data_IF_100311831867
#
_entry.id   IF_100311831867
#
_cell.length_a   1.000
_cell.length_b   1.000
_cell.length_c   1.000
_cell.angle_alpha   90.00
_cell.angle_beta   90.00
_cell.angle_gamma   90.00
#
_symmetry.space_group_name_H-M   'P 1'
#
loop_
_entity.id
_entity.type
_entity.pdbx_description
1 polymer ?
#
# COMPACT_ATOMS: atom_id res chain seq x y z
N UNK A 1 -12.92 22.86 -10.59
CA UNK A 1 -12.98 21.09 -11.72
C UNK A 1 -12.20 20.51 -11.10
N UNK A 2 -12.63 18.86 -10.84
CA UNK A 2 -11.89 17.63 -10.59
C UNK A 2 -10.18 17.92 -11.36
N UNK A 3 -9.49 17.87 -11.18
CA UNK A 3 -8.01 17.44 -11.91
C UNK A 3 -8.83 15.82 -12.52
N UNK A 4 -8.44 16.19 -13.55
CA UNK A 4 -8.31 14.73 -14.20
C UNK A 4 -7.47 13.96 -14.17
N UNK A 5 -7.43 13.03 -13.73
CA UNK A 5 -6.52 11.69 -13.19
C UNK A 5 -5.75 11.22 -14.06
N UNK A 6 -6.08 11.68 -15.28
CA UNK A 6 -5.30 10.87 -16.21
C UNK A 6 -4.38 11.40 -16.76
N UNK A 7 -4.02 12.58 -16.87
CA UNK A 7 -3.00 13.95 -17.19
C UNK A 7 -1.35 13.34 -17.32
N UNK A 8 -1.15 12.69 -16.12
CA UNK A 8 0.31 12.16 -16.52
C UNK A 8 0.24 10.63 -17.12
N UNK A 9 -0.47 9.78 -17.19
CA UNK A 9 -0.80 8.80 -18.27
C UNK A 9 -0.39 9.48 -19.78
N UNK A 10 -1.61 10.37 -19.62
CA UNK A 10 -1.46 10.92 -20.94
C UNK A 10 -0.27 11.88 -21.89
N UNK A 11 0.51 12.14 -20.42
CA UNK A 11 1.44 12.27 -20.90
C UNK A 11 2.28 11.71 -21.59
N UNK A 12 2.65 9.99 -20.62
CA UNK A 12 3.38 9.06 -21.14
C UNK A 12 3.16 8.65 -21.91
N UNK A 13 1.40 8.20 -22.36
CA UNK A 13 1.27 7.34 -23.78
C UNK A 13 1.65 9.10 -25.04
N UNK A 14 1.77 9.78 -24.68
CA UNK A 14 1.77 10.98 -25.57
C UNK A 14 3.82 10.95 -26.45
N UNK A 15 4.39 10.13 -25.19
CA UNK A 15 5.55 10.17 -25.31
C UNK A 15 6.01 8.89 -26.35
N UNK A 16 5.40 7.91 -26.43
CA UNK A 16 5.23 6.44 -27.07
C UNK A 16 4.85 5.30 -26.05
N UNK A 17 5.07 5.55 -24.47
CA UNK A 17 4.91 4.76 -23.63
C UNK A 17 4.06 4.21 -23.74
N UNK A 18 3.18 2.76 -23.23
CA UNK A 18 1.85 2.06 -23.96
C UNK A 18 1.56 1.55 -22.41
N UNK A 19 2.60 0.55 -21.81
CA UNK A 19 2.08 0.06 -20.45
C UNK A 19 2.53 0.86 -19.07
N UNK A 20 1.58 1.78 -18.67
CA UNK A 20 1.77 2.39 -17.52
C UNK A 20 1.48 1.71 -16.47
N UNK A 21 2.14 1.92 -15.55
CA UNK A 21 2.02 0.90 -13.96
C UNK A 21 1.96 2.29 -12.65
N UNK A 22 0.92 2.03 -12.10
CA UNK A 22 0.75 2.81 -11.02
C UNK A 22 0.98 2.02 -9.96
N UNK A 23 1.47 2.68 -9.30
CA UNK A 23 2.63 1.30 -7.79
C UNK A 23 2.28 2.65 -6.07
N UNK A 24 1.14 2.30 -5.51
CA UNK A 24 1.14 3.04 -3.76
C UNK A 24 1.21 1.42 -3.19
N UNK A 25 1.70 2.31 -1.89
CA UNK A 25 1.98 0.83 -0.68
C UNK A 25 0.58 1.49 0.20
N UNK A 26 0.52 0.27 1.72
CA UNK A 26 -0.85 0.70 2.64
C UNK A 26 0.42 0.14 4.01
N UNK A 27 -0.16 0.94 5.21
CA UNK A 27 0.38 0.46 5.78
C UNK A 27 1.87 0.39 6.44
N UNK A 28 2.82 1.16 6.42
CA UNK A 28 3.92 1.91 6.55
C UNK A 28 3.82 2.33 7.85
N UNK A 29 2.83 2.96 8.91
CA UNK A 29 2.65 3.34 10.02
C UNK A 29 2.33 2.39 11.03
N UNK A 30 1.19 1.17 10.98
CA UNK A 30 1.06 0.74 11.75
C UNK A 30 2.01 0.19 13.14
N UNK A 31 1.86 -0.17 14.16
CA UNK A 31 2.88 -0.67 15.10
C UNK A 31 3.09 -2.16 14.79
N UNK A 32 1.67 -3.15 14.54
CA UNK A 32 1.43 -4.32 13.84
C UNK A 32 1.11 -4.59 12.64
N UNK A 33 1.47 -6.67 12.00
CA UNK A 33 0.92 -6.74 10.80
C UNK A 33 1.91 -6.14 9.30
N UNK A 34 1.52 -6.37 8.34
CA UNK A 34 2.52 -6.04 7.26
C UNK A 34 2.66 -5.30 6.21
N UNK A 35 3.53 -4.31 5.63
CA UNK A 35 2.93 -3.35 4.49
C UNK A 35 2.83 -4.30 3.31
N UNK A 36 2.09 -3.19 2.61
CA UNK A 36 1.22 -3.93 1.53
C UNK A 36 1.79 -3.15 0.45
N UNK A 37 2.35 -3.44 -0.69
CA UNK A 37 1.64 -2.59 -2.01
C UNK A 37 1.45 -3.40 -3.37
N UNK A 38 0.74 -2.66 -4.14
CA UNK A 38 -0.04 -2.81 -5.42
C UNK A 38 0.58 -2.31 -6.43
N UNK A 39 0.41 -2.99 -7.67
CA UNK A 39 1.08 -2.37 -8.87
C UNK A 39 0.03 -2.78 -10.02
N UNK A 40 -0.90 -1.41 -10.37
CA UNK A 40 -2.02 -1.49 -11.86
C UNK A 40 -1.46 -1.08 -12.80
N UNK A 41 -1.62 -1.61 -13.96
CA UNK A 41 -2.28 -1.21 -15.78
C UNK A 41 -3.67 -1.31 -15.98
N UNK A 42 -3.40 -0.21 -15.76
CA UNK A 42 -5.66 -0.05 -16.27
C UNK A 42 -5.64 0.26 -17.87
N UNK A 43 -6.64 -0.16 -18.28
CA UNK A 43 -6.79 0.28 -19.64
C UNK A 43 -7.24 1.71 -20.18
N UNK A 44 -6.49 2.36 -21.16
CA UNK A 44 -6.49 3.57 -21.15
C UNK A 44 -7.81 4.38 -21.20
N UNK A 45 -7.76 5.46 -20.14
CA UNK A 45 -9.10 6.40 -19.70
C UNK A 45 -10.33 5.79 -19.85
N UNK A 46 -10.26 4.36 -19.17
CA UNK A 46 -10.90 3.39 -18.22
C UNK A 46 -12.00 4.53 -16.77
N UNK A 47 -13.19 4.27 -17.17
CA UNK A 47 -13.97 5.66 -16.22
C UNK A 47 -14.11 4.40 -14.58
N UNK A 48 -13.57 5.03 -13.54
CA UNK A 48 -13.89 4.65 -11.98
C UNK A 48 -15.05 5.72 -11.62
N UNK A 49 -16.04 5.30 -11.41
CA UNK A 49 -16.95 6.85 -10.76
C UNK A 49 -16.25 6.55 -9.41
N UNK A 50 -16.36 7.95 -9.07
CA UNK A 50 -15.48 8.22 -7.73
C UNK A 50 -14.18 7.64 -7.26
N UNK A 51 -13.32 6.96 -8.10
CA UNK A 51 -11.81 6.92 -7.56
C UNK A 51 -11.47 8.53 -7.57
N UNK A 52 -10.50 8.33 -6.19
CA UNK A 52 -10.00 9.28 -5.61
C UNK A 52 -8.71 8.49 -4.66
N UNK A 53 -8.31 9.31 -4.38
CA UNK A 53 -7.21 9.07 -2.62
C UNK A 53 -8.10 8.06 -1.58
N UNK A 54 -7.48 7.05 -1.65
CA UNK A 54 -8.34 5.69 -0.76
C UNK A 54 -8.86 6.16 0.59
N UNK A 55 -7.65 7.29 0.96
CA UNK A 55 -7.89 7.68 2.42
C UNK A 55 -9.11 8.85 2.70
N UNK A 56 -9.48 9.38 1.53
CA UNK A 56 -10.86 10.25 1.14
C UNK A 56 -11.92 9.60 1.08
N UNK A 57 -11.83 7.85 1.01
CA UNK A 57 -13.42 7.10 0.75
C UNK A 57 -13.61 6.21 1.53
N UNK A 58 -14.88 5.74 1.92
CA UNK A 58 -15.65 5.21 2.87
C UNK A 58 -14.72 3.78 2.57
N UNK A 59 -14.76 2.83 3.57
CA UNK A 59 -14.46 1.63 3.31
C UNK A 59 -15.55 0.35 2.36
N UNK A 60 -16.37 0.83 2.24
CA UNK A 60 -17.51 0.32 1.15
C UNK A 60 -17.04 0.91 -0.22
N UNK A 61 -16.90 2.14 -0.20
CA UNK A 61 -16.55 2.45 -1.53
C UNK A 61 -14.89 1.92 -2.40
N UNK A 62 -14.30 1.79 -1.44
CA UNK A 62 -13.07 1.43 -1.45
C UNK A 62 -13.12 0.30 -1.79
N UNK A 63 -13.83 -1.10 -1.65
CA UNK A 63 -14.12 -2.40 -1.87
C UNK A 63 -15.15 -2.48 -3.04
N UNK A 64 -16.24 -1.47 -3.43
CA UNK A 64 -16.54 -1.47 -4.43
C UNK A 64 -15.65 -1.50 -6.14
N UNK A 65 -14.66 -0.10 -5.68
CA UNK A 65 -13.79 0.05 -6.57
C UNK A 65 -12.68 -1.45 -6.48
N UNK A 66 -12.52 -1.51 -5.50
CA UNK A 66 -10.93 -2.63 -5.33
C UNK A 66 -11.89 -4.47 -6.34
N UNK A 67 -12.97 -4.41 -6.50
CA UNK A 67 -13.71 -5.27 -7.37
C UNK A 67 -13.60 -4.55 -8.85
N UNK A 68 -13.86 -3.72 -8.63
CA UNK A 68 -14.32 -3.04 -10.26
C UNK A 68 -12.53 -2.96 -10.86
N UNK A 69 -11.54 -2.56 -10.15
CA UNK A 69 -10.06 -2.36 -10.53
C UNK A 69 -9.84 -3.87 -11.00
N UNK A 70 -10.27 -4.93 -9.96
CA UNK A 70 -9.49 -6.29 -10.12
C UNK A 70 -10.17 -6.70 -11.36
N UNK A 71 -11.09 -6.63 -11.84
CA UNK A 71 -12.02 -7.00 -12.97
C UNK A 71 -11.93 -6.06 -14.12
N UNK A 72 -11.26 -5.37 -14.17
CA UNK A 72 -10.85 -4.41 -15.48
C UNK A 72 -9.73 -4.13 -15.55
N UNK A 73 -8.61 -4.40 -14.77
CA UNK A 73 -7.18 -4.15 -15.26
C UNK A 73 -6.59 -4.83 -16.26
N UNK A 74 -5.87 -4.62 -16.93
CA UNK A 74 -5.08 -5.54 -18.00
C UNK A 74 -4.22 -6.29 -17.31
N UNK A 75 -3.59 -5.98 -16.64
CA UNK A 75 -2.84 -6.55 -15.22
C UNK A 75 -2.50 -5.72 -14.04
N UNK A 76 -2.70 -6.66 -13.00
CA UNK A 76 -2.61 -5.99 -10.96
C UNK A 76 -2.01 -7.28 -10.36
N UNK A 77 -0.75 -6.63 -9.94
CA UNK A 77 -0.15 -7.58 -9.02
C UNK A 77 -0.33 -6.97 -7.31
N UNK A 78 -0.50 -8.04 -6.19
CA UNK A 78 0.06 -7.23 -4.82
C UNK A 78 0.70 -7.55 -3.83
N UNK A 79 1.39 -7.52 -3.48
CA UNK A 79 2.66 -8.20 -2.51
C UNK A 79 2.44 -7.68 -0.94
N UNK A 80 3.41 -8.22 -0.52
CA UNK A 80 3.43 -7.55 1.17
C UNK A 80 4.91 -7.61 1.71
N UNK A 81 4.94 -7.26 2.57
CA UNK A 81 6.63 -7.59 3.70
C UNK A 81 6.29 -7.54 4.48
N UNK A 82 5.96 -8.61 5.77
CA UNK A 82 6.03 -9.07 6.90
C UNK A 82 6.28 -8.10 7.77
N UNK A 83 5.87 -8.38 9.27
CA UNK A 83 6.67 -7.35 9.90
C UNK A 83 7.97 -7.89 10.75
N UNK A 84 8.11 -9.34 10.56
CA UNK A 84 9.82 -9.71 10.15
C UNK A 84 10.96 -9.06 9.78
N UNK A 85 10.27 -9.30 8.27
CA UNK A 85 11.18 -8.58 7.38
C UNK A 85 10.87 -6.97 7.41
N UNK A 86 10.21 -6.45 7.81
CA UNK A 86 10.58 -4.73 8.26
C UNK A 86 11.14 -4.28 9.42
N UNK A 87 11.12 -5.42 10.47
CA UNK A 87 12.56 -5.61 11.75
C UNK A 87 13.79 -5.87 11.03
N UNK A 88 13.63 -6.50 10.25
CA UNK A 88 15.32 -6.45 9.81
C UNK A 88 15.89 -5.47 8.91
N UNK A 89 15.15 -5.06 8.06
CA UNK A 89 15.55 -4.16 6.60
C UNK A 89 15.39 -2.65 7.02
N UNK A 90 14.39 -2.32 8.24
CA UNK A 90 13.54 -0.87 8.14
C UNK A 90 12.39 -0.91 7.29
N UNK A 91 11.38 0.15 7.73
CA UNK A 91 10.44 -0.08 7.15
C UNK A 91 10.63 1.18 5.39
N UNK A 92 11.71 1.77 5.29
CA UNK A 92 11.82 2.53 3.92
C UNK A 92 12.02 1.38 3.08
N UNK A 93 13.35 0.75 3.62
CA UNK A 93 13.92 -0.21 2.72
C UNK A 93 12.64 -1.51 2.65
N UNK A 94 11.61 -2.36 3.01
CA UNK A 94 10.17 -2.90 3.36
C UNK A 94 9.42 -2.46 1.82
N UNK A 95 9.15 -1.09 2.17
CA UNK A 95 8.10 -0.28 1.48
C UNK A 95 8.42 -0.46 0.09
N UNK A 96 9.70 -0.17 -0.09
CA UNK A 96 10.43 -0.41 -1.89
C UNK A 96 10.78 -1.95 -1.71
N UNK A 97 11.15 -2.62 -1.06
CA UNK A 97 10.77 -4.59 -1.70
C UNK A 97 9.23 -4.89 -1.58
N UNK A 98 8.53 -4.55 -1.52
CA UNK A 98 7.02 -4.61 -1.18
C UNK A 98 6.57 -3.74 -2.58
N UNK A 99 6.98 -3.13 -3.28
CA UNK A 99 6.51 -2.64 -4.32
C UNK A 99 7.44 -3.15 -5.68
N UNK A 100 8.61 -3.67 -5.42
CA UNK A 100 9.59 -4.26 -6.08
C UNK A 100 8.74 -5.40 -6.62
N UNK A 101 8.27 -5.96 -5.54
CA UNK A 101 7.23 -7.52 -5.20
C UNK A 101 6.08 -7.55 -6.40
N UNK A 102 5.09 -5.95 -6.24
CA UNK A 102 4.38 -5.85 -6.58
C UNK A 102 4.58 -5.80 -8.40
N UNK A 103 5.43 -5.02 -8.77
CA UNK A 103 5.88 -4.89 -9.98
C UNK A 103 6.12 -5.85 -10.79
N UNK A 104 7.48 -6.72 -9.86
CA UNK A 104 7.63 -7.80 -10.83
C UNK A 104 6.46 -9.62 -10.80
N UNK A 105 5.66 -8.86 -9.91
CA UNK A 105 4.35 -9.98 -9.97
C UNK A 105 3.40 -9.70 -11.01
N UNK A 106 3.35 -8.42 -11.87
CA UNK A 106 2.77 -8.32 -13.04
C UNK A 106 2.70 -9.08 -13.90
N UNK A 107 1.90 -9.54 -14.72
CA UNK A 107 1.69 -10.18 -16.28
C UNK A 107 1.96 -9.72 -17.21
N UNK A 108 2.06 -8.46 -17.16
CA UNK A 108 2.29 -7.45 -18.31
C UNK A 108 3.82 -6.73 -17.61
N UNK A 109 4.44 -6.95 -18.67
CA UNK A 109 6.05 -5.57 -17.62
C UNK A 109 5.90 -3.96 -18.65
N UNK A 110 5.58 -3.60 -17.44
CA UNK A 110 5.23 -2.23 -17.45
C UNK A 110 6.52 -1.12 -17.89
N UNK A 111 6.13 -0.49 -19.10
CA UNK A 111 7.15 0.31 -19.65
C UNK A 111 7.88 2.02 -19.00
N UNK A 112 6.49 2.35 -17.86
CA UNK A 112 7.11 3.18 -16.84
C UNK A 112 5.96 3.02 -15.39
N UNK A 113 6.80 3.09 -14.20
CA UNK A 113 6.01 3.01 -13.13
C UNK A 113 5.69 4.27 -12.70
N UNK A 114 4.46 4.79 -12.23
CA UNK A 114 4.19 5.61 -11.42
C UNK A 114 3.80 5.33 -10.56
N UNK A 115 5.04 6.29 -8.69
CA UNK A 115 5.18 5.56 -7.70
C UNK A 115 4.48 6.88 -6.80
N UNK A 116 3.54 6.94 -6.33
CA UNK A 116 3.18 7.51 -4.99
C UNK A 116 4.27 8.15 -3.97
N UNK A 117 4.56 9.28 -3.85
CA UNK A 117 5.68 9.42 -2.86
C UNK A 117 6.53 10.62 -3.43
N UNK A 118 7.81 10.44 -3.02
CA UNK A 118 9.29 11.46 -3.20
C UNK A 118 10.32 10.26 -3.15
N UNK A 119 10.02 9.65 -2.83
CA UNK A 119 11.22 8.22 -2.90
C UNK A 119 11.26 6.74 -3.14
N UNK A 120 12.26 6.84 -4.18
CA UNK A 120 12.22 5.47 -4.63
C UNK A 120 12.99 4.47 -4.20
N UNK A 121 13.99 5.12 -3.50
CA UNK A 121 15.22 4.07 -2.52
C UNK A 121 14.61 4.54 -1.01
N UNK A 122 15.24 3.31 -0.08
CA UNK A 122 15.77 3.60 1.26
C UNK A 122 17.32 3.64 1.23
N UNK A 123 17.75 2.79 2.32
CA UNK A 123 19.35 2.50 2.31
C UNK A 123 19.79 1.91 1.56
N UNK A 124 19.23 1.06 1.23
CA UNK A 124 19.63 -0.71 0.69
C UNK A 124 18.82 -1.28 -0.54
N UNK A 125 17.41 -0.77 -0.65
CA UNK A 125 16.50 -1.29 -1.64
C UNK A 125 16.31 -0.45 -2.67
N UNK A 126 16.46 -0.10 -3.68
CA UNK A 126 15.87 0.92 -4.62
C UNK A 126 14.51 0.40 -5.79
N UNK A 127 13.72 0.73 -6.15
CA UNK A 127 12.96 0.39 -7.18
C UNK A 127 14.05 0.41 -8.24
N UNK A 128 13.79 -0.84 -9.08
CA UNK A 128 14.44 -2.15 -9.95
C UNK A 128 13.91 -1.46 -11.59
N UNK A 129 12.55 -1.28 -11.47
CA UNK A 129 11.78 -0.98 -12.65
C UNK A 129 11.89 0.40 -13.11
N UNK A 130 11.52 0.65 -14.31
CA UNK A 130 12.16 2.25 -15.06
C UNK A 130 10.52 2.69 -14.19
N UNK A 131 10.93 3.80 -13.73
CA UNK A 131 10.00 4.65 -12.60
C UNK A 131 9.86 5.99 -12.48
N UNK A 132 8.70 7.09 -12.39
CA UNK A 132 8.79 7.95 -11.74
C UNK A 132 8.09 8.60 -10.77
N UNK A 133 8.64 9.20 -9.76
CA UNK A 133 7.70 9.47 -8.68
C UNK A 133 6.61 11.04 -8.75
N UNK A 134 5.47 10.27 -8.03
CA UNK A 134 4.61 11.38 -7.90
C UNK A 134 4.10 12.09 -6.62
N UNK A 135 4.33 12.55 -6.22
CA UNK A 135 3.72 13.36 -4.77
C UNK A 135 2.57 13.83 -4.70
N UNK A 136 1.81 12.85 -3.36
CA UNK A 136 0.74 12.73 -3.73
C UNK A 136 -0.65 12.21 -4.84
N UNK A 137 0.28 11.78 -5.53
CA UNK A 137 0.35 11.04 -6.77
C UNK A 137 -1.55 9.96 -6.66
N UNK A 138 -1.86 9.30 -5.74
CA UNK A 138 -3.06 8.72 -5.40
C UNK A 138 -3.98 9.75 -5.78
N UNK A 139 -4.13 11.24 -5.44
CA UNK A 139 -4.76 12.14 -5.98
C UNK A 139 -4.66 12.93 -7.62
N UNK A 140 -3.75 12.45 -8.40
CA UNK A 140 -3.09 12.56 -9.33
C UNK A 140 -3.05 11.81 -10.44
N UNK A 141 -2.65 10.57 -10.17
CA UNK A 141 -2.42 9.34 -11.55
C UNK A 141 -3.75 8.49 -11.46
N UNK A 142 -4.18 8.51 -12.11
CA UNK A 142 -5.56 6.83 -12.12
C UNK A 142 -5.51 5.51 -11.49
N UNK A 143 -4.10 5.63 -12.16
CA UNK A 143 -3.35 4.13 -12.17
C UNK A 143 -2.57 4.08 -10.48
N UNK A 144 -2.10 5.20 -9.81
CA UNK A 144 -1.80 5.24 -8.97
C UNK A 144 -3.16 5.21 -7.57
N UNK A 145 -4.10 5.88 -7.99
CA UNK A 145 -5.52 5.22 -7.02
C UNK A 145 -5.64 4.43 -7.18
N UNK A 146 -5.97 4.08 -8.39
CA UNK A 146 -6.61 2.36 -8.24
C UNK A 146 -5.58 1.80 -7.57
N UNK A 147 -4.29 1.64 -7.66
CA UNK A 147 -3.01 1.07 -7.02
C UNK A 147 -3.19 0.89 -5.05
N UNK A 148 -3.60 2.47 -5.04
CA UNK A 148 -3.78 2.85 -3.67
C UNK A 148 -4.93 2.27 -2.84
N UNK A 149 -6.06 1.86 -3.69
CA UNK A 149 -7.12 1.20 -3.01
C UNK A 149 -6.81 -0.23 -2.61
N UNK A 150 -6.32 -1.43 -4.24
CA UNK A 150 -5.31 -1.98 -4.06
C UNK A 150 -4.69 -2.60 -2.91
N UNK A 151 -4.18 -1.79 -2.41
CA UNK A 151 -2.94 -2.25 -1.51
C UNK A 151 -3.85 -1.63 -0.19
N UNK A 152 -4.79 -1.29 0.22
CA UNK A 152 -5.41 -0.37 1.19
C UNK A 152 -5.99 -1.62 1.41
N UNK A 153 -7.27 -1.87 0.80
CA UNK A 153 -8.19 -3.01 0.62
C UNK A 153 -7.85 -4.18 1.44
N UNK A 154 -6.48 -4.57 0.45
CA UNK A 154 -5.47 -5.94 0.60
C UNK A 154 -5.44 -6.32 1.88
N UNK A 155 -4.48 -4.66 2.54
CA UNK A 155 -4.14 -4.89 3.84
C UNK A 155 -5.16 -4.60 4.86
N UNK A 156 -6.09 -3.50 4.73
CA UNK A 156 -6.94 -4.31 5.93
C UNK A 156 -7.67 -5.29 6.20
N UNK A 157 -8.39 -6.07 4.83
CA UNK A 157 -8.85 -7.28 4.68
C UNK A 157 -8.22 -8.34 5.41
N UNK A 158 -6.91 -8.16 5.37
CA UNK A 158 -5.62 -9.25 6.08
C UNK A 158 -5.15 -8.90 7.35
N UNK A 159 -5.67 -8.11 8.16
CA UNK A 159 -5.67 -7.53 9.24
C UNK A 159 -6.62 -7.77 10.07
N UNK A 160 -7.72 -7.85 9.23
CA UNK A 160 -9.18 -7.81 10.13
C UNK A 160 -9.88 -9.02 10.26
N UNK A 161 -8.73 -10.38 8.80
CA UNK A 161 -9.79 -11.33 8.96
C UNK A 161 -9.27 -12.40 9.28
N UNK A 162 -7.71 -12.48 9.16
CA UNK A 162 -6.60 -12.71 9.31
C UNK A 162 -5.80 -12.37 10.74
N UNK A 163 -5.30 -11.44 10.74
CA UNK A 163 -4.43 -11.23 11.79
C UNK A 163 -5.47 -11.39 13.61
N UNK A 164 -6.47 -10.42 13.17
CA UNK A 164 -7.36 -10.22 14.50
C UNK A 164 -8.19 -11.98 14.82
N UNK A 165 -8.49 -12.60 13.65
CA UNK A 165 -8.46 -14.16 14.21
C UNK A 165 -7.38 -14.96 14.86
N UNK A 166 -6.01 -14.25 14.87
CA UNK A 166 -4.92 -15.24 15.33
C UNK A 166 -4.76 -15.02 16.22
N UNK A 167 -4.69 -13.34 16.50
CA UNK A 167 -4.52 -12.40 17.66
C UNK A 167 -5.45 -11.81 18.49
N UNK A 168 -6.64 -12.33 18.97
CA UNK A 168 -7.92 -11.66 19.00
C UNK A 168 -7.92 -11.07 20.28
N UNK A 169 -7.27 -10.99 21.36
CA UNK A 169 -6.56 -10.64 22.39
C UNK A 169 -6.34 -8.34 21.88
N UNK A 170 -6.14 -8.51 20.70
CA UNK A 170 -5.48 -6.86 20.54
C UNK A 170 -6.44 -6.59 19.66
N UNK A 171 -7.33 -6.95 19.58
CA UNK A 171 -8.72 -6.40 18.40
C UNK A 171 -8.42 -5.58 17.60
N UNK A 172 -7.22 -6.37 16.21
CA UNK A 172 -6.75 -5.80 15.42
C UNK A 172 -7.98 -4.89 14.63
N UNK A 173 -8.81 -5.82 14.20
CA UNK A 173 -10.09 -5.21 13.52
C UNK A 173 -10.68 -3.92 14.05
N UNK A 174 -10.28 -3.67 15.08
CA UNK A 174 -10.80 -2.12 15.75
C UNK A 174 -9.92 -0.78 14.83
N UNK A 175 -8.62 -1.18 14.60
CA UNK A 175 -7.39 -0.44 15.06
C UNK A 175 -6.17 -0.38 13.60
N UNK A 176 -6.55 -1.74 12.85
CA UNK A 176 -5.64 -2.16 12.26
C UNK A 176 -4.10 -2.15 12.33
N UNK A 177 -3.66 -2.12 13.74
CA UNK A 177 -2.33 -2.23 14.01
C UNK A 177 -2.00 -0.98 14.45
N UNK A 178 -2.48 0.20 13.85
CA UNK A 178 -2.27 1.65 14.30
C UNK A 178 -1.82 1.79 16.06
N UNK A 179 -0.78 2.17 16.15
CA UNK A 179 -1.00 2.88 17.95
C UNK A 179 -1.80 3.46 18.03
N UNK A 180 -3.14 3.25 18.36
CA UNK A 180 -4.32 3.95 19.30
C UNK A 180 -3.76 3.17 20.57
N UNK A 181 -4.96 4.07 21.13
CA UNK A 181 -5.08 4.07 22.55
C UNK A 181 -5.14 2.37 23.37
N UNK A 182 -5.93 1.91 22.86
CA UNK A 182 -6.30 0.67 22.82
C UNK A 182 -4.93 -0.44 22.80
N UNK A 183 -4.58 -0.42 21.19
CA UNK A 183 -3.60 -0.74 20.75
C UNK A 183 -2.69 -0.78 21.74
N UNK A 184 -2.12 0.20 22.79
CA UNK A 184 -1.40 -0.01 23.42
C UNK A 184 -1.76 -0.41 24.78
N UNK A 185 -3.50 -0.18 25.05
CA UNK A 185 -3.91 -1.13 26.41
C UNK A 185 -3.54 -2.79 26.46
N UNK A 186 -3.41 -3.14 24.73
CA UNK A 186 -3.67 -4.41 24.89
C UNK A 186 -1.99 -4.92 25.04
N UNK A 187 -1.03 -3.96 24.06
CA UNK A 187 0.41 -4.28 24.43
C UNK A 187 0.95 -4.13 25.93
N UNK A 188 0.45 -3.06 26.61
CA UNK A 188 0.59 -3.07 28.08
C UNK A 188 0.11 -4.50 29.30
N UNK A 189 -1.09 -5.00 28.57
CA UNK A 189 -1.60 -6.52 29.32
C UNK A 189 -1.10 -7.82 28.89
N UNK A 190 -0.87 -7.90 27.23
CA UNK A 190 -0.56 -9.07 26.91
C UNK A 190 0.93 -8.84 26.10
N UNK A 191 1.65 -7.88 26.37
CA UNK A 191 2.75 -7.67 25.50
C UNK A 191 3.03 -7.97 24.41
N UNK A 192 3.72 -7.72 23.28
CA UNK A 192 3.90 -8.19 22.17
C UNK A 192 3.63 -9.21 21.30
N UNK A 193 3.07 -9.73 20.43
CA UNK A 193 2.77 -10.85 19.71
C UNK A 193 3.90 -10.99 18.38
N UNK A 194 4.01 -12.13 17.49
CA UNK A 194 4.81 -12.14 16.74
C UNK A 194 4.50 -10.94 15.30
N UNK A 195 3.12 -10.54 15.34
CA UNK A 195 2.85 -10.20 14.49
C UNK A 195 3.14 -8.09 14.43
N UNK A 196 3.34 -8.21 15.68
CA UNK A 196 4.27 -6.84 15.92
C UNK A 196 5.42 -6.15 15.87
N UNK A 197 5.67 -5.03 14.84
CA UNK A 197 7.30 -4.45 14.60
C UNK A 197 7.82 -4.01 16.01
N UNK A 198 8.73 -5.20 16.06
CA UNK A 198 9.58 -4.35 17.76
C UNK A 198 10.51 -3.62 17.20
N UNK A 199 10.59 -3.16 15.99
CA UNK A 199 11.40 -2.04 15.63
C UNK A 199 10.76 -0.55 16.00
N UNK A 200 9.46 -0.88 15.57
CA UNK A 200 8.37 0.78 16.54
C UNK A 200 8.15 0.49 17.55
N UNK A 201 7.82 -0.60 18.16
CA UNK A 201 7.80 -0.55 20.20
C UNK A 201 9.06 -0.25 20.69
N UNK A 202 10.44 0.38 20.60
CA UNK A 202 11.30 0.74 21.26
C UNK A 202 10.88 1.72 22.59
N UNK A 203 9.73 2.70 21.57
CA UNK A 203 8.88 4.19 22.83
C UNK A 203 8.34 3.37 23.76
N UNK A 204 7.47 2.26 23.31
CA UNK A 204 6.92 1.72 24.04
C UNK A 204 8.10 0.89 25.46
N UNK A 205 8.20 0.27 25.07
CA UNK A 205 9.33 -0.47 25.53
C UNK A 205 10.23 0.32 26.75
N UNK A 206 10.61 1.44 26.45
CA UNK A 206 11.60 2.43 27.01
C UNK A 206 10.54 2.98 28.34
N UNK A 207 9.04 3.28 28.29
CA UNK A 207 8.73 3.29 29.26
C UNK A 207 8.17 2.36 30.65
N UNK A 208 8.71 1.23 30.38
CA UNK A 208 8.02 -0.28 31.08
C UNK A 208 9.81 -0.47 31.92
N UNK A 209 11.09 -0.05 31.31
CA UNK A 209 12.23 -0.25 32.22
C UNK A 209 12.43 0.89 33.07
#
# INVERSE_FOLDING_TARGET
MAENLWNYEREQWNSGLTALCGVDEAGAGPLAGPVYAAAVILPREIGFPGLNDSKKLTAKKRDVLFDQITATAEAYSIAFVTAEEIDSLDILNARMLAMNRAIEGLSIRPDLCLIDGNRDHGSSVSITAPHMCLVGGDGKSASIAAASILAKVSRDRYVTGVLDRECPQYQFAKHKGYGTKLHYEMLDRYGPCPAHRRTFLKKWEARRT
#
